data_IF_995354653490
#
_entry.id   IF_995354653490
#
_cell.length_a   1.000
_cell.length_b   1.000
_cell.length_c   1.000
_cell.angle_alpha   90.00
_cell.angle_beta   90.00
_cell.angle_gamma   90.00
#
_symmetry.space_group_name_H-M   'P 1'
#
loop_
_entity.id
_entity.type
_entity.pdbx_description
1 polymer ?
#
# COMPACT_ATOMS: atom_id res chain seq x y z
N UNK A 1 -6.49 19.45 -5.36
CA UNK A 1 -6.08 18.60 -4.49
C UNK A 1 -7.26 17.83 -5.49
N UNK A 2 -8.17 17.53 -5.74
CA UNK A 2 -9.09 16.85 -6.09
C UNK A 2 -9.10 15.79 -7.45
N UNK A 3 -8.53 16.51 -8.39
CA UNK A 3 -8.40 15.67 -9.97
C UNK A 3 -7.16 14.46 -9.18
N UNK A 4 -5.69 14.34 -8.83
CA UNK A 4 -5.15 13.07 -8.54
C UNK A 4 -5.85 12.35 -7.76
N UNK A 5 -6.83 12.44 -6.64
CA UNK A 5 -7.42 11.61 -5.70
C UNK A 5 -8.69 10.90 -6.74
N UNK A 6 -9.60 11.72 -7.47
CA UNK A 6 -10.42 11.38 -8.97
C UNK A 6 -9.79 10.28 -9.89
N UNK A 7 -8.56 10.57 -10.12
CA UNK A 7 -8.03 9.47 -11.31
C UNK A 7 -6.89 8.37 -10.43
N UNK A 8 -6.77 8.61 -9.03
CA UNK A 8 -6.38 7.15 -8.81
C UNK A 8 -7.81 6.53 -7.98
N UNK A 9 -8.80 7.00 -7.57
CA UNK A 9 -9.86 6.41 -7.63
C UNK A 9 -10.68 5.35 -8.62
N UNK A 10 -10.41 6.36 -9.99
CA UNK A 10 -11.02 6.00 -11.36
C UNK A 10 -10.22 4.91 -11.76
N UNK A 11 -8.73 4.86 -11.56
CA UNK A 11 -7.61 3.84 -12.14
C UNK A 11 -7.94 2.64 -11.66
N UNK A 12 -8.31 3.26 -10.00
CA UNK A 12 -8.49 0.84 -8.88
C UNK A 12 -9.90 0.68 -8.91
N UNK A 13 -10.76 1.69 -9.54
CA UNK A 13 -12.16 0.99 -10.58
C UNK A 13 -11.74 0.01 -11.12
N UNK A 14 -11.24 1.03 -12.39
CA UNK A 14 -11.19 0.26 -13.90
C UNK A 14 -10.20 -1.08 -13.41
N UNK A 15 -9.25 -0.92 -13.11
CA UNK A 15 -8.07 -2.11 -12.09
C UNK A 15 -9.01 -3.39 -11.80
N UNK A 16 -9.75 -3.37 -10.82
CA UNK A 16 -10.44 -4.05 -10.38
C UNK A 16 -11.85 -4.67 -11.46
N UNK A 17 -12.08 -3.66 -12.06
CA UNK A 17 -13.16 -4.37 -13.04
C UNK A 17 -12.54 -4.95 -14.12
N UNK A 18 -11.51 -4.79 -14.59
CA UNK A 18 -10.33 -5.67 -15.34
C UNK A 18 -9.81 -6.78 -14.57
N UNK A 19 -9.76 -6.86 -13.53
CA UNK A 19 -9.77 -8.37 -12.77
C UNK A 19 -10.71 -9.42 -12.93
N UNK A 20 -11.73 -8.79 -12.68
CA UNK A 20 -13.03 -9.79 -12.49
C UNK A 20 -13.67 -10.10 -13.70
N UNK A 21 -13.17 -9.20 -15.21
CA UNK A 21 -13.70 -9.20 -16.68
C UNK A 21 -12.67 -10.34 -17.16
N UNK A 22 -11.27 -10.63 -16.35
CA UNK A 22 -10.11 -11.73 -16.80
C UNK A 22 -10.72 -12.53 -16.26
N UNK A 23 -11.38 -13.06 -15.05
CA UNK A 23 -12.20 -14.27 -14.13
C UNK A 23 -13.39 -14.76 -15.05
N UNK A 24 -13.77 -13.83 -15.58
CA UNK A 24 -15.41 -14.72 -16.48
C UNK A 24 -15.19 -15.59 -17.09
N UNK A 25 -14.28 -15.95 -18.01
CA UNK A 25 -13.88 -16.83 -19.31
C UNK A 25 -13.77 -18.07 -18.85
N UNK A 26 -12.74 -18.11 -17.64
CA UNK A 26 -12.04 -19.76 -17.22
C UNK A 26 -11.68 -19.57 -15.68
N UNK A 27 -12.64 -19.19 -14.88
CA UNK A 27 -12.60 -19.32 -13.42
C UNK A 27 -12.11 -20.30 -12.65
N UNK A 28 -11.85 -22.04 -13.38
CA UNK A 28 -11.04 -22.33 -12.61
C UNK A 28 -9.75 -21.98 -12.84
N UNK A 29 -9.37 -21.89 -14.10
CA UNK A 29 -7.96 -22.01 -14.25
C UNK A 29 -6.97 -20.92 -13.93
N UNK A 30 -7.86 -19.69 -13.96
CA UNK A 30 -7.39 -18.57 -12.80
C UNK A 30 -7.33 -18.70 -11.28
N UNK A 31 -8.25 -19.36 -10.81
CA UNK A 31 -8.59 -19.59 -9.03
C UNK A 31 -7.25 -20.74 -8.78
N UNK A 32 -6.70 -21.86 -10.05
CA UNK A 32 -5.88 -22.41 -9.39
C UNK A 32 -4.24 -21.87 -9.75
N UNK A 33 -4.32 -20.76 -10.94
CA UNK A 33 -3.31 -19.99 -10.50
C UNK A 33 -2.68 -19.45 -9.72
N UNK A 34 -1.55 -19.67 -9.37
CA UNK A 34 -0.75 -19.04 -7.56
C UNK A 34 -0.41 -17.54 -8.25
N UNK A 35 -0.20 -17.65 -9.48
CA UNK A 35 0.31 -15.84 -10.43
C UNK A 35 -1.44 -15.04 -9.75
N UNK A 36 -2.29 -15.35 -10.43
CA UNK A 36 -3.36 -14.40 -10.26
C UNK A 36 -4.16 -14.18 -9.21
N UNK A 37 -3.89 -15.23 -7.97
CA UNK A 37 -4.33 -15.53 -6.60
C UNK A 37 -3.29 -14.46 -6.16
N UNK A 38 -2.06 -14.20 -6.28
CA UNK A 38 -1.19 -13.12 -5.72
C UNK A 38 -1.11 -11.81 -6.38
N UNK A 39 -1.87 -11.77 -7.88
CA UNK A 39 -2.35 -10.63 -8.30
C UNK A 39 -3.09 -9.85 -7.51
N UNK A 40 -4.58 -10.61 -7.73
CA UNK A 40 -5.44 -10.43 -6.44
C UNK A 40 -5.00 -9.96 -5.08
N UNK A 41 -4.33 -10.89 -4.45
CA UNK A 41 -3.69 -10.67 -3.09
C UNK A 41 -3.18 -9.09 -2.87
N UNK A 42 -2.36 -8.85 -4.02
CA UNK A 42 -1.37 -7.35 -4.03
C UNK A 42 -2.73 -6.13 -4.08
N UNK A 43 -3.43 -6.83 -5.01
CA UNK A 43 -4.24 -5.65 -5.40
C UNK A 43 -5.65 -5.24 -4.59
N UNK A 44 -6.00 -6.62 -3.66
CA UNK A 44 -6.47 -6.20 -2.02
C UNK A 44 -5.98 -5.13 -0.92
N UNK A 45 -4.96 -5.45 -1.03
CA UNK A 45 -3.70 -5.27 0.26
C UNK A 45 -3.55 -3.25 -0.44
N UNK A 46 -3.51 -2.99 -1.79
CA UNK A 46 -3.67 -2.05 -2.46
C UNK A 46 -4.69 -0.89 -2.44
N UNK A 47 -5.99 -1.43 -2.52
CA UNK A 47 -7.40 -1.75 -2.15
C UNK A 47 -7.45 -0.49 -0.98
N UNK A 48 -7.21 -1.79 0.28
CA UNK A 48 -7.81 -1.98 1.54
C UNK A 48 -6.35 -0.10 2.08
N UNK A 49 -5.61 -0.31 1.80
CA UNK A 49 -4.71 0.98 1.95
C UNK A 49 -4.62 1.80 1.71
N UNK A 50 -5.31 2.62 0.08
CA UNK A 50 -5.87 3.39 -0.21
C UNK A 50 -6.57 3.86 0.46
N UNK A 51 -7.73 2.69 0.65
CA UNK A 51 -8.78 3.16 1.10
C UNK A 51 -8.63 4.05 2.76
N UNK A 52 -7.74 3.50 3.43
CA UNK A 52 -7.30 4.08 4.66
C UNK A 52 -6.88 5.31 4.93
N UNK A 53 -5.50 5.79 3.45
CA UNK A 53 -5.05 6.38 3.30
C UNK A 53 -6.13 7.84 3.04
N UNK A 54 -6.83 7.60 1.80
CA UNK A 54 -7.56 8.58 1.39
C UNK A 54 -8.83 8.95 2.53
N UNK A 55 -9.47 8.05 3.23
CA UNK A 55 -10.64 7.85 4.25
C UNK A 55 -10.06 8.33 5.99
N UNK A 56 -9.19 8.12 6.10
CA UNK A 56 -8.89 8.06 7.80
C UNK A 56 -7.66 9.69 7.64
N UNK A 57 -6.19 8.72 7.07
CA UNK A 57 -5.58 9.76 7.23
C UNK A 57 -5.42 11.12 6.30
N UNK A 58 -6.03 11.19 5.24
CA UNK A 58 -5.71 12.69 4.24
C UNK A 58 -7.51 13.57 5.37
N UNK A 59 -8.15 13.26 5.63
CA UNK A 59 -8.86 14.01 6.59
C UNK A 59 -8.30 14.35 8.14
N UNK A 60 -7.56 13.63 8.38
CA UNK A 60 -6.73 13.72 10.09
C UNK A 60 -6.26 14.82 9.68
N UNK A 61 -5.16 14.79 8.73
CA UNK A 61 -4.13 15.42 8.26
C UNK A 61 -4.42 16.71 8.05
N UNK A 62 -6.02 17.28 7.25
CA UNK A 62 -5.89 18.81 6.78
C UNK A 62 -6.49 19.45 8.14
N UNK A 63 -6.75 18.21 9.58
CA UNK A 63 -7.40 18.70 10.59
C UNK A 63 -6.30 19.28 11.54
N UNK A 64 -4.99 19.10 11.09
CA UNK A 64 -3.77 19.17 12.03
C UNK A 64 -3.55 21.20 12.20
N UNK A 65 -3.43 21.53 13.30
CA UNK A 65 -3.36 22.72 13.41
C UNK A 65 -1.74 22.85 13.24
N UNK A 66 -1.02 23.70 12.67
CA UNK A 66 0.29 23.92 12.68
C UNK A 66 0.39 24.78 14.02
N UNK A 67 -0.23 24.71 15.16
CA UNK A 67 0.40 25.45 16.20
C UNK A 67 1.19 24.69 17.19
N UNK A 68 2.08 25.75 17.36
CA UNK A 68 3.31 25.22 18.14
C UNK A 68 3.20 24.34 19.26
N UNK A 69 1.75 24.23 19.77
CA UNK A 69 1.23 23.39 21.08
C UNK A 69 0.78 21.98 20.93
N UNK A 70 1.03 21.60 19.86
CA UNK A 70 0.62 20.58 19.39
C UNK A 70 1.43 19.76 18.50
N UNK A 71 2.74 19.91 18.66
CA UNK A 71 3.81 19.36 17.77
C UNK A 71 3.94 17.62 18.22
N UNK A 72 3.41 17.74 19.75
CA UNK A 72 3.54 16.41 20.05
C UNK A 72 2.02 15.42 20.29
N UNK A 73 0.74 16.05 19.65
CA UNK A 73 -0.63 15.57 19.98
C UNK A 73 -0.65 14.30 18.65
N UNK A 74 -0.10 14.32 17.67
CA UNK A 74 -0.73 13.59 16.48
C UNK A 74 0.49 12.52 16.26
N UNK A 75 1.53 12.28 17.34
CA UNK A 75 2.38 10.76 17.04
C UNK A 75 1.58 9.04 16.69
N UNK A 76 0.68 9.17 16.60
CA UNK A 76 -0.60 7.82 16.59
C UNK A 76 -0.57 8.43 14.73
N UNK A 77 -1.12 9.52 14.48
CA UNK A 77 -1.50 9.67 13.15
C UNK A 77 0.20 9.72 11.95
N UNK A 78 1.31 10.32 12.79
CA UNK A 78 2.08 9.96 12.29
C UNK A 78 2.98 8.89 11.69
N UNK A 79 3.03 7.75 12.98
CA UNK A 79 3.24 6.87 13.05
C UNK A 79 2.58 5.72 11.71
N UNK A 80 0.88 5.92 12.17
CA UNK A 80 0.34 5.26 10.70
C UNK A 80 0.26 5.71 9.23
N UNK A 81 0.23 7.17 9.33
CA UNK A 81 0.94 7.42 7.87
C UNK A 81 2.54 6.86 7.27
N UNK A 82 3.37 6.89 8.32
CA UNK A 82 4.41 6.57 7.77
C UNK A 82 4.39 4.71 7.26
N UNK A 83 3.63 4.24 8.02
CA UNK A 83 3.54 2.78 8.04
C UNK A 83 2.36 2.33 6.66
N UNK A 84 1.92 3.21 6.18
CA UNK A 84 0.50 3.13 5.36
C UNK A 84 1.33 3.81 3.90
N UNK A 85 2.20 4.46 3.83
CA UNK A 85 2.78 4.88 3.37
C UNK A 85 3.58 4.02 2.53
N UNK A 86 4.50 3.06 3.75
CA UNK A 86 5.41 2.23 3.02
C UNK A 86 4.55 0.92 2.49
N UNK A 87 3.21 0.73 3.02
CA UNK A 87 2.24 -0.46 2.34
C UNK A 87 2.01 -0.09 1.12
N UNK A 88 1.75 0.94 0.59
CA UNK A 88 1.92 1.49 -0.71
C UNK A 88 2.82 1.40 -1.50
N UNK A 89 3.82 1.74 -1.01
CA UNK A 89 5.31 1.78 -2.34
C UNK A 89 5.41 0.42 -2.68
N UNK A 90 5.34 -0.47 -1.45
CA UNK A 90 5.68 -2.11 -1.48
C UNK A 90 4.52 -2.39 -2.44
N UNK A 91 3.17 -2.19 -2.09
CA UNK A 91 1.62 -2.91 -2.78
C UNK A 91 2.55 -2.64 -4.48
N UNK A 92 2.31 -1.52 -4.69
CA UNK A 92 2.51 -0.95 -5.95
C UNK A 92 3.58 -1.34 -6.73
N UNK A 93 4.75 -1.48 -6.40
CA UNK A 93 6.06 -2.14 -6.45
C UNK A 93 5.78 -3.55 -7.01
N UNK A 94 5.34 -4.10 -5.93
CA UNK A 94 5.03 -5.65 -6.24
C UNK A 94 3.88 -6.16 -7.08
N UNK A 95 2.77 -5.39 -7.61
CA UNK A 95 1.89 -5.49 -8.46
C UNK A 95 2.49 -5.37 -10.13
N UNK A 96 3.56 -3.76 -9.89
CA UNK A 96 4.36 -4.27 -10.93
C UNK A 96 5.05 -5.19 -11.23
N UNK A 97 5.52 -5.82 -10.83
CA UNK A 97 7.00 -6.97 -10.35
C UNK A 97 6.14 -7.78 -10.79
N UNK A 98 5.42 -8.47 -10.14
CA UNK A 98 3.99 -9.34 -10.77
C UNK A 98 3.63 -9.46 -12.41
N UNK A 99 3.27 -8.23 -12.73
CA UNK A 99 2.60 -8.16 -13.79
C UNK A 99 3.89 -8.42 -15.09
N UNK A 100 5.31 -7.90 -14.56
CA UNK A 100 6.07 -8.31 -15.66
C UNK A 100 6.87 -9.28 -15.72
N UNK A 101 7.25 -9.58 -14.07
CA UNK A 101 7.99 -11.06 -14.03
C UNK A 101 7.76 -12.43 -14.24
N UNK A 102 7.92 -12.75 -15.60
CA UNK A 102 7.41 -14.51 -16.46
C UNK A 102 8.21 -15.47 -15.49
N UNK A 103 9.38 -15.34 -14.84
CA UNK A 103 9.86 -16.56 -13.98
C UNK A 103 9.08 -16.69 -12.50
N UNK A 104 8.64 -16.35 -11.78
CA UNK A 104 7.82 -16.05 -10.87
C UNK A 104 6.81 -17.31 -10.85
N UNK A 105 6.78 -17.80 -12.24
CA UNK A 105 5.38 -18.04 -12.22
C UNK A 105 5.52 -19.98 -11.81
N UNK A 106 6.31 -20.09 -11.70
CA UNK A 106 6.30 -21.78 -11.09
C UNK A 106 6.57 -21.94 -9.13
N UNK A 107 6.39 -20.70 -8.98
CA UNK A 107 6.53 -20.55 -7.72
C UNK A 107 4.94 -21.03 -6.94
N UNK A 108 4.90 -21.81 -6.09
CA UNK A 108 3.89 -21.83 -5.09
C UNK A 108 3.22 -20.55 -4.96
N UNK A 109 1.95 -20.53 -4.76
CA UNK A 109 1.32 -19.23 -4.09
C UNK A 109 1.91 -18.78 -2.90
N UNK A 110 1.79 -19.88 -1.66
CA UNK A 110 2.34 -19.55 -0.58
C UNK A 110 3.74 -19.00 -0.32
N UNK A 111 4.75 -19.47 -1.04
CA UNK A 111 5.92 -18.77 -1.22
C UNK A 111 5.85 -17.21 -1.52
N UNK A 112 5.21 -16.92 -3.01
CA UNK A 112 5.25 -15.58 -2.86
C UNK A 112 4.42 -14.83 -1.80
N UNK A 113 3.44 -15.57 -1.20
CA UNK A 113 2.37 -14.83 -0.45
C UNK A 113 3.52 -14.20 0.88
N UNK A 114 4.31 -15.24 1.42
CA UNK A 114 5.58 -15.53 2.15
C UNK A 114 5.93 -14.50 1.85
N UNK A 115 6.90 -14.13 0.88
CA UNK A 115 7.68 -13.40 0.81
C UNK A 115 7.18 -11.93 0.39
N UNK A 116 5.97 -11.42 0.03
CA UNK A 116 5.50 -10.59 0.25
C UNK A 116 4.93 -9.65 1.39
N UNK A 117 4.52 -10.78 2.34
CA UNK A 117 4.22 -10.20 3.88
C UNK A 117 5.51 -9.79 4.09
N UNK A 118 6.57 -10.41 4.22
CA UNK A 118 8.25 -10.50 4.90
C UNK A 118 8.71 -8.82 3.93
N UNK A 119 8.51 -8.59 2.44
CA UNK A 119 8.80 -7.42 2.06
C UNK A 119 7.67 -6.36 2.74
N UNK A 120 6.59 -6.42 3.27
CA UNK A 120 5.35 -5.52 4.17
C UNK A 120 6.25 -5.17 5.38
N UNK A 121 6.68 -6.54 6.00
CA UNK A 121 6.90 -6.37 7.53
C UNK A 121 8.67 -5.34 7.27
N UNK A 122 9.17 -5.51 6.93
CA UNK A 122 10.91 -4.87 6.87
C UNK A 122 10.38 -3.76 6.03
N UNK A 123 9.52 -2.91 5.40
CA UNK A 123 9.34 -1.78 4.94
C UNK A 123 8.27 -1.07 5.96
N UNK A 124 7.55 -1.55 6.21
CA UNK A 124 7.18 -0.77 7.87
C UNK A 124 7.97 -0.32 8.95
N UNK A 125 8.76 -1.99 9.25
CA UNK A 125 10.05 -1.42 10.70
C UNK A 125 11.20 -0.38 9.61
N UNK A 126 11.18 -0.27 8.24
CA UNK A 126 12.37 0.72 8.30
C UNK A 126 11.55 1.97 7.74
N UNK A 127 9.82 2.21 7.57
CA UNK A 127 9.45 3.51 7.02
C UNK A 127 9.12 3.99 9.08
N UNK A 128 9.11 3.03 9.38
CA UNK A 128 9.07 3.50 11.46
C UNK A 128 10.65 3.88 12.01
N UNK A 129 11.52 3.37 11.43
CA UNK A 129 13.18 3.87 11.93
C UNK A 129 13.08 4.89 11.24
N UNK A 130 12.83 5.43 9.95
CA UNK A 130 12.82 6.85 9.00
C UNK A 130 12.37 7.65 10.05
N UNK A 131 10.88 7.44 10.32
CA UNK A 131 10.09 8.52 10.51
C UNK A 131 11.05 8.84 12.51
N UNK A 132 11.29 7.95 13.23
CA UNK A 132 12.16 7.61 14.35
C UNK A 132 13.68 8.51 13.54
N UNK A 133 14.14 8.68 12.89
CA UNK A 133 15.60 9.40 12.11
C UNK A 133 15.27 11.20 12.01
N UNK A 134 14.00 11.05 11.18
CA UNK A 134 13.42 12.67 11.05
C UNK A 134 12.93 13.53 11.97
N UNK A 135 12.43 12.73 12.78
CA UNK A 135 12.02 13.11 14.41
C UNK A 135 12.93 13.77 14.96
N UNK A 136 13.82 12.87 15.38
CA UNK A 136 15.58 13.48 15.85
C UNK A 136 16.54 14.55 15.26
N UNK A 137 16.23 14.48 14.06
CA UNK A 137 16.57 15.59 13.32
C UNK A 137 15.97 16.89 13.38
N UNK A 138 15.05 17.04 13.34
CA UNK A 138 14.25 17.95 13.69
C UNK A 138 14.23 18.46 14.63
N UNK A 139 14.09 18.29 16.04
CA UNK A 139 14.50 18.55 17.25
C UNK A 139 16.06 18.74 17.47
N UNK A 140 16.83 18.72 16.52
CA UNK A 140 18.10 19.34 16.44
C UNK A 140 18.31 20.15 15.61
N UNK A 141 17.65 20.73 15.04
CA UNK A 141 17.59 22.11 14.36
C UNK A 141 17.25 23.02 14.82
N UNK A 142 16.54 22.60 16.02
CA UNK A 142 15.15 23.69 16.64
C UNK A 142 16.19 24.27 17.96
#
# INVERSE_FOLDING_TARGET
>A
MHLISQMIILGLILLILSGIALLLPDLKSFLDSSRFLMKMTVVFFIVINGGALNLYVTPKMKKISLKEKDIGRNETLKKISFALGALSIISWLSAFVLARLKELFDMPYLTLLIGYLALLVIGVAGSQAAKIYYEKKEIKEL
#
